data_IF_358563770494
#
_entry.id   IF_358563770494
#
_cell.length_a   1.000
_cell.length_b   1.000
_cell.length_c   1.000
_cell.angle_alpha   90.00
_cell.angle_beta   90.00
_cell.angle_gamma   90.00
#
_symmetry.space_group_name_H-M   'P 1'
#
loop_
_entity.id
_entity.type
_entity.pdbx_description
1 polymer ?
#
# COMPACT_ATOMS: atom_id res chain seq x y z
N UNK A 1 13.33 -46.51 18.24
CA UNK A 1 14.48 -45.33 18.78
C UNK A 1 13.10 -45.13 19.70
N UNK A 2 13.19 -45.34 20.56
CA UNK A 2 12.34 -45.25 21.83
C UNK A 2 12.67 -43.39 22.29
N UNK A 3 11.64 -42.85 21.70
CA UNK A 3 11.38 -41.18 22.20
C UNK A 3 11.88 -41.44 23.73
N UNK A 4 12.88 -41.25 24.23
CA UNK A 4 12.31 -40.65 26.22
C UNK A 4 12.08 -39.38 26.14
N UNK A 5 10.90 -39.09 26.01
CA UNK A 5 10.50 -37.37 26.85
C UNK A 5 10.49 -38.03 28.14
N UNK A 6 11.94 -36.54 28.79
CA UNK A 6 11.87 -36.46 30.01
C UNK A 6 11.09 -35.70 30.68
N UNK A 7 10.42 -36.47 31.11
CA UNK A 7 9.10 -36.05 32.53
C UNK A 7 9.92 -35.09 33.25
N UNK A 8 10.40 -33.88 33.13
CA UNK A 8 10.84 -33.13 33.38
C UNK A 8 10.57 -31.78 33.43
N UNK A 9 9.41 -31.19 33.00
CA UNK A 9 8.57 -29.69 32.95
C UNK A 9 7.47 -29.62 32.74
N UNK A 10 6.45 -30.33 33.45
CA UNK A 10 4.94 -29.87 33.58
C UNK A 10 5.03 -29.54 34.61
N UNK A 11 5.54 -28.81 35.62
CA UNK A 11 5.06 -28.44 36.57
C UNK A 11 5.56 -27.06 37.10
N UNK A 12 6.29 -25.97 36.11
CA UNK A 12 7.07 -25.06 36.01
C UNK A 12 5.89 -24.07 35.84
N UNK A 13 4.59 -23.81 36.30
CA UNK A 13 3.98 -22.45 36.03
C UNK A 13 4.55 -21.46 35.43
N UNK A 14 5.14 -20.80 34.17
CA UNK A 14 5.99 -20.13 33.49
C UNK A 14 6.98 -20.59 32.61
N UNK A 15 6.95 -21.45 32.04
CA UNK A 15 7.41 -21.89 30.66
C UNK A 15 7.61 -21.01 29.68
N UNK A 16 8.36 -19.66 29.91
CA UNK A 16 8.23 -19.15 28.69
C UNK A 16 9.11 -19.41 27.02
N UNK A 17 8.28 -19.29 26.51
CA UNK A 17 9.01 -20.07 24.88
C UNK A 17 9.68 -18.44 24.38
N UNK A 18 10.33 -18.54 24.43
CA UNK A 18 10.98 -17.01 23.33
C UNK A 18 10.18 -17.21 22.19
N UNK A 19 9.67 -15.70 21.47
CA UNK A 19 9.33 -15.47 20.02
C UNK A 19 9.89 -16.53 18.82
N UNK A 20 11.23 -16.20 19.36
CA UNK A 20 12.35 -16.93 18.59
C UNK A 20 12.08 -18.22 17.89
N UNK A 21 11.73 -18.77 19.25
CA UNK A 21 11.70 -20.55 19.15
C UNK A 21 9.70 -20.59 18.68
N UNK A 22 9.53 -19.79 18.27
CA UNK A 22 7.66 -20.06 18.22
C UNK A 22 7.54 -20.97 17.06
N UNK A 23 8.41 -20.27 15.77
CA UNK A 23 8.88 -21.49 14.94
C UNK A 23 9.08 -22.97 14.94
N UNK A 24 10.02 -23.07 15.60
CA UNK A 24 9.95 -24.48 16.03
C UNK A 24 9.07 -25.44 16.89
N UNK A 25 8.59 -24.39 18.07
CA UNK A 25 7.23 -25.24 18.42
C UNK A 25 5.99 -25.36 17.45
N UNK A 26 5.52 -24.62 16.81
CA UNK A 26 4.63 -24.90 15.83
C UNK A 26 5.41 -25.75 14.96
N UNK A 27 6.00 -26.01 14.55
CA UNK A 27 6.38 -27.10 13.58
C UNK A 27 6.52 -28.90 14.51
N UNK A 28 6.75 -28.76 15.73
CA UNK A 28 6.63 -29.63 16.48
C UNK A 28 5.41 -30.05 16.89
N UNK A 29 4.61 -28.72 16.78
CA UNK A 29 2.96 -29.44 17.21
C UNK A 29 2.24 -29.56 15.96
N UNK A 30 3.18 -29.38 14.71
CA UNK A 30 2.67 -30.38 13.55
C UNK A 30 2.62 -31.70 13.40
N UNK A 31 4.04 -32.03 13.69
CA UNK A 31 4.52 -33.26 13.95
C UNK A 31 3.74 -33.75 14.95
N UNK A 32 3.32 -33.52 16.25
CA UNK A 32 2.39 -34.29 17.52
C UNK A 32 1.29 -34.43 17.23
N UNK A 33 0.84 -33.91 16.01
CA UNK A 33 -0.74 -33.98 15.26
C UNK A 33 -0.60 -34.88 14.80
N UNK A 34 0.44 -35.36 13.85
CA UNK A 34 0.92 -36.03 13.09
C UNK A 34 0.57 -37.33 13.65
N UNK A 35 1.35 -37.63 14.44
CA UNK A 35 1.70 -38.38 15.29
C UNK A 35 0.43 -39.24 16.05
N UNK A 36 -0.36 -38.01 16.81
CA UNK A 36 -1.43 -38.25 17.39
C UNK A 36 -2.73 -38.88 16.33
N UNK A 37 -2.94 -38.34 15.13
CA UNK A 37 -3.81 -39.12 13.95
C UNK A 37 -2.72 -40.86 13.64
N UNK A 38 -1.77 -40.60 14.04
CA UNK A 38 -1.47 -42.11 13.54
C UNK A 38 -1.85 -42.87 14.67
N UNK A 39 -1.53 -42.45 16.15
CA UNK A 39 -2.03 -43.44 17.30
C UNK A 39 -3.13 -43.72 17.26
N UNK A 40 -4.52 -42.76 17.15
CA UNK A 40 -5.45 -42.92 16.97
C UNK A 40 -6.54 -43.82 16.26
N UNK A 41 -5.56 -43.94 14.89
CA UNK A 41 -5.42 -45.01 13.57
C UNK A 41 -5.00 -46.37 14.20
N UNK A 42 -4.04 -46.44 14.72
CA UNK A 42 -3.60 -47.67 15.27
C UNK A 42 -4.39 -48.35 16.83
N UNK A 43 -5.38 -47.21 17.31
CA UNK A 43 -5.92 -47.84 19.05
C UNK A 43 -7.36 -48.15 18.02
N UNK A 44 -8.15 -47.28 16.42
CA UNK A 44 -8.88 -48.28 16.31
C UNK A 44 -8.66 -49.29 15.45
N UNK A 45 -7.57 -49.85 15.25
CA UNK A 45 -7.29 -51.31 14.36
C UNK A 45 -7.25 -51.87 15.32
N UNK A 46 -6.64 -51.78 16.62
CA UNK A 46 -6.40 -52.72 17.44
C UNK A 46 -8.09 -52.96 18.14
N UNK A 47 -9.04 -51.92 18.27
CA UNK A 47 -10.49 -52.03 19.07
C UNK A 47 -11.07 -53.31 17.60
N UNK A 48 -10.97 -52.77 16.44
CA UNK A 48 -11.36 -53.60 15.32
C UNK A 48 -11.08 -55.13 15.41
N UNK A 49 -9.39 -55.96 15.54
CA UNK A 49 -8.94 -56.78 15.86
C UNK A 49 -9.61 -57.61 17.03
N UNK A 50 -9.80 -56.76 18.23
CA UNK A 50 -10.85 -57.62 19.09
C UNK A 50 -11.93 -58.03 18.82
N UNK A 51 -13.02 -57.11 18.14
CA UNK A 51 -14.10 -58.01 17.31
C UNK A 51 -13.99 -59.38 16.45
N UNK A 52 -12.53 -59.75 16.31
CA UNK A 52 -11.63 -60.50 15.30
C UNK A 52 -11.88 -61.72 15.39
N UNK A 53 -11.90 -61.91 17.07
CA UNK A 53 -10.74 -63.18 17.31
C UNK A 53 -11.38 -64.49 16.88
N UNK A 54 -10.18 -65.07 16.31
CA UNK A 54 -10.88 -66.46 15.62
C UNK A 54 -11.73 -67.54 16.71
N UNK A 55 -12.66 -67.84 16.20
CA UNK A 55 -14.21 -68.78 16.72
C UNK A 55 -13.49 -70.18 16.98
N UNK A 56 -12.29 -70.19 16.48
CA UNK A 56 -12.09 -72.15 16.14
C UNK A 56 -10.35 -72.23 17.43
N UNK A 57 -10.30 -71.17 17.94
CA UNK A 57 -9.59 -71.40 19.33
C UNK A 57 -10.36 -72.43 20.44
N UNK A 58 -9.46 -73.11 21.26
CA UNK A 58 -9.88 -73.92 22.53
C UNK A 58 -10.40 -72.63 23.64
N UNK A 59 -10.74 -72.95 24.57
CA UNK A 59 -11.01 -71.85 25.86
C UNK A 59 -9.90 -71.05 26.31
N UNK A 60 -8.95 -71.78 26.52
CA UNK A 60 -7.40 -71.60 26.57
C UNK A 60 -6.63 -70.61 25.44
N UNK A 61 -6.53 -70.99 24.33
CA UNK A 61 -6.16 -70.56 23.50
C UNK A 61 -6.86 -69.09 23.05
N UNK A 62 -8.38 -68.85 23.50
CA UNK A 62 -8.80 -67.85 23.56
C UNK A 62 -8.99 -66.52 24.53
N UNK A 63 -8.54 -67.07 25.72
CA UNK A 63 -8.43 -66.05 26.94
C UNK A 63 -7.28 -65.65 26.72
N UNK A 64 -5.82 -66.73 26.37
CA UNK A 64 -4.71 -66.13 25.78
C UNK A 64 -4.76 -64.95 24.84
N UNK A 65 -5.10 -65.20 23.47
CA UNK A 65 -5.19 -64.37 22.62
C UNK A 65 -5.92 -63.48 23.15
N UNK A 66 -6.99 -63.24 23.43
CA UNK A 66 -8.00 -61.78 24.28
C UNK A 66 -6.84 -61.04 25.17
N UNK A 67 -6.34 -61.64 26.35
CA UNK A 67 -5.44 -60.77 27.28
C UNK A 67 -4.18 -60.62 26.22
N UNK A 68 -3.58 -60.91 25.30
CA UNK A 68 -2.16 -60.13 24.80
C UNK A 68 -3.08 -58.70 23.97
N UNK A 69 -4.21 -59.48 23.15
CA UNK A 69 -5.19 -57.78 22.42
C UNK A 69 -5.62 -56.87 23.37
N UNK A 70 -5.97 -56.97 24.63
CA UNK A 70 -6.18 -56.04 25.49
C UNK A 70 -5.05 -55.28 26.34
N UNK A 71 -4.04 -56.40 26.28
CA UNK A 71 -2.95 -55.78 26.36
C UNK A 71 -2.11 -54.56 25.80
N UNK A 72 -2.31 -55.04 24.01
CA UNK A 72 -2.17 -54.17 23.31
C UNK A 72 -2.63 -52.96 22.77
N UNK A 73 -3.97 -53.24 23.18
CA UNK A 73 -4.78 -52.09 23.10
C UNK A 73 -4.57 -50.83 24.42
N UNK A 74 -4.16 -51.25 25.18
CA UNK A 74 -3.98 -50.56 26.32
C UNK A 74 -2.68 -49.98 26.80
N UNK A 75 -1.73 -50.40 25.61
CA UNK A 75 -0.51 -49.88 25.38
C UNK A 75 -1.18 -48.75 24.16
N UNK A 76 -1.76 -48.80 23.22
CA UNK A 76 -2.13 -47.68 22.41
C UNK A 76 -2.82 -46.83 22.47
N UNK A 77 -3.93 -46.87 23.60
CA UNK A 77 -4.90 -46.24 24.45
C UNK A 77 -3.65 -44.84 25.27
N UNK A 78 -2.85 -45.64 25.87
CA UNK A 78 -2.08 -44.77 26.62
C UNK A 78 -0.76 -43.75 26.05
N UNK A 79 -0.30 -43.98 24.80
CA UNK A 79 0.59 -43.67 24.04
C UNK A 79 -0.70 -42.46 23.08
N UNK A 80 -1.76 -42.75 22.70
CA UNK A 80 -2.77 -42.18 22.29
C UNK A 80 -2.90 -40.58 23.46
N UNK A 81 -3.38 -40.72 24.50
CA UNK A 81 -3.49 -40.04 25.27
C UNK A 81 -2.25 -39.16 25.76
N UNK A 82 -0.83 -39.86 25.73
CA UNK A 82 0.34 -39.32 25.67
C UNK A 82 0.34 -38.08 25.05
N UNK A 83 0.19 -38.13 23.60
CA UNK A 83 0.71 -37.51 22.80
C UNK A 83 -0.48 -36.68 22.25
N UNK A 84 -2.38 -36.88 22.78
CA UNK A 84 -3.02 -35.91 22.82
C UNK A 84 -2.83 -34.58 24.16
N UNK A 85 -2.06 -35.25 25.58
CA UNK A 85 -1.61 -34.33 26.29
C UNK A 85 -0.06 -33.24 25.47
N UNK A 86 0.66 -33.85 25.02
CA UNK A 86 1.73 -33.45 24.05
C UNK A 86 0.92 -31.89 23.43
N UNK A 87 0.44 -32.33 22.74
CA UNK A 87 -0.53 -31.44 21.45
C UNK A 87 -1.18 -30.46 22.12
N UNK A 88 -2.51 -30.68 23.05
CA UNK A 88 -2.44 -29.72 23.99
C UNK A 88 -1.48 -28.71 24.47
N UNK A 89 -0.39 -28.96 25.48
CA UNK A 89 0.84 -28.16 25.95
C UNK A 89 1.12 -27.41 24.99
N UNK A 90 1.72 -28.26 23.94
CA UNK A 90 2.18 -26.91 22.63
C UNK A 90 1.24 -26.32 21.96
N UNK A 91 -0.09 -26.72 21.61
CA UNK A 91 -1.13 -25.74 21.58
C UNK A 91 -1.22 -24.20 22.45
N UNK A 92 -1.35 -24.51 23.68
CA UNK A 92 -1.59 -23.47 24.69
C UNK A 92 -0.09 -22.86 24.69
N UNK A 93 1.35 -23.49 24.63
CA UNK A 93 2.58 -22.72 24.79
C UNK A 93 2.37 -21.63 23.29
N UNK A 94 2.12 -22.00 22.27
CA UNK A 94 1.64 -21.45 21.39
C UNK A 94 1.22 -20.24 21.18
N UNK A 95 -0.25 -20.22 21.95
CA UNK A 95 -0.83 -19.32 21.89
C UNK A 95 -0.55 -17.96 22.61
N UNK A 96 -0.03 -18.57 24.10
CA UNK A 96 0.77 -17.69 24.81
C UNK A 96 1.26 -16.33 24.60
N UNK A 97 2.18 -17.07 23.63
CA UNK A 97 3.42 -16.45 23.11
C UNK A 97 3.07 -15.50 21.77
N UNK A 98 1.79 -15.80 21.25
CA UNK A 98 1.44 -15.20 20.12
C UNK A 98 0.68 -13.61 20.47
N UNK A 99 -0.26 -14.24 21.98
CA UNK A 99 -0.92 -13.20 22.10
C UNK A 99 -0.22 -11.68 22.87
N UNK A 100 1.34 -12.57 23.41
CA UNK A 100 1.96 -11.69 24.45
C UNK A 100 3.18 -11.00 23.17
N UNK A 101 3.41 -12.00 22.20
CA UNK A 101 4.06 -10.65 21.13
C UNK A 101 3.80 -9.78 20.20
N UNK A 102 2.47 -10.06 19.65
CA UNK A 102 1.59 -9.69 18.74
C UNK A 102 0.81 -8.74 18.88
N UNK A 103 0.30 -8.75 20.16
CA UNK A 103 -0.86 -7.88 20.63
C UNK A 103 -0.37 -5.86 20.51
N UNK A 104 1.04 -6.02 21.29
CA UNK A 104 1.86 -4.56 21.61
C UNK A 104 1.98 -4.12 20.08
N UNK A 105 2.44 -4.75 18.99
CA UNK A 105 2.92 -4.63 17.73
C UNK A 105 1.54 -4.22 16.51
N UNK A 106 0.32 -5.19 17.15
CA UNK A 106 -1.12 -4.64 16.37
C UNK A 106 -1.49 -3.55 16.80
N UNK A 107 -1.33 -2.97 18.40
CA UNK A 107 -2.11 -2.21 18.72
C UNK A 107 -1.37 -0.80 18.12
N UNK A 108 0.08 -1.04 18.44
CA UNK A 108 1.01 0.38 18.02
C UNK A 108 0.57 0.64 16.00
N UNK A 109 0.63 -0.67 15.12
CA UNK A 109 0.16 -0.52 13.64
C UNK A 109 -0.89 0.25 14.15
N UNK A 110 -1.89 -0.06 14.68
CA UNK A 110 -3.12 0.70 14.72
C UNK A 110 -3.28 1.92 15.21
N UNK A 111 -2.47 2.33 16.08
CA UNK A 111 -2.16 3.33 16.38
C UNK A 111 -1.78 4.42 15.19
N UNK A 112 -0.66 3.86 14.94
CA UNK A 112 0.18 4.60 13.57
C UNK A 112 -0.85 4.89 12.63
N UNK A 113 -2.02 3.87 12.32
CA UNK A 113 -2.59 4.09 10.98
C UNK A 113 -3.68 5.19 11.47
N UNK A 114 -4.29 5.08 12.84
CA UNK A 114 -5.15 5.84 13.13
C UNK A 114 -4.35 7.71 13.02
N UNK A 115 -3.10 8.10 13.50
CA UNK A 115 -2.83 9.15 13.33
C UNK A 115 -2.55 9.64 12.20
N UNK A 116 -2.12 8.38 11.07
CA UNK A 116 -2.02 8.79 9.75
C UNK A 116 -3.23 9.51 9.12
N UNK A 117 -4.63 8.88 9.24
CA UNK A 117 -5.45 8.87 9.03
C UNK A 117 -6.13 10.34 9.19
N UNK A 118 -5.99 10.81 10.42
CA UNK A 118 -6.05 12.07 10.77
C UNK A 118 -5.09 13.25 10.20
N UNK A 119 -4.01 12.92 9.85
CA UNK A 119 -2.99 13.68 9.03
C UNK A 119 -3.37 13.89 7.71
N UNK A 120 -3.89 12.92 7.24
CA UNK A 120 -4.93 13.24 5.60
C UNK A 120 -5.72 13.58 6.12
N UNK A 121 -6.71 13.87 6.93
CA UNK A 121 -7.64 14.66 7.14
C UNK A 121 -7.42 16.20 7.18
N UNK A 122 -6.23 16.77 7.99
CA UNK A 122 -5.74 17.73 7.94
C UNK A 122 -5.46 17.89 6.92
N UNK A 123 -4.55 17.56 6.25
CA UNK A 123 -4.28 17.68 4.65
C UNK A 123 -5.32 18.33 3.65
N UNK A 124 -6.29 17.19 3.72
CA UNK A 124 -7.18 17.66 3.01
C UNK A 124 -8.19 18.52 3.03
N UNK A 125 -8.14 18.74 4.16
CA UNK A 125 -8.40 20.50 4.58
C UNK A 125 -7.96 21.89 4.59
N UNK A 126 -6.45 21.50 4.70
CA UNK A 126 -5.71 22.26 3.69
C UNK A 126 -5.57 22.62 2.77
N UNK A 127 -6.32 21.91 1.76
CA UNK A 127 -5.97 21.86 0.28
C UNK A 127 -7.41 22.49 0.02
N UNK A 128 -8.61 22.12 0.55
CA UNK A 128 -9.21 22.35 0.32
C UNK A 128 -9.82 24.69 0.65
N UNK A 129 -9.27 24.73 1.81
CA UNK A 129 -8.85 26.22 2.20
C UNK A 129 -7.65 26.94 0.80
N UNK A 130 -6.99 26.20 0.16
CA UNK A 130 -6.02 26.59 -1.16
C UNK A 130 -6.89 26.60 -1.89
N UNK A 131 -7.40 25.63 -2.25
CA UNK A 131 -8.15 25.63 -3.87
C UNK A 131 -9.29 27.22 -3.31
N UNK A 132 -10.13 27.17 -2.45
CA UNK A 132 -10.72 28.53 -2.45
C UNK A 132 -10.03 29.51 -1.95
N UNK A 133 -8.99 29.63 -1.74
CA UNK A 133 -8.17 30.92 -1.81
C UNK A 133 -7.63 31.01 -3.58
N UNK A 134 -7.34 30.24 -4.07
CA UNK A 134 -6.86 30.10 -5.31
C UNK A 134 -7.94 30.53 -6.18
N UNK A 135 -9.57 29.92 -6.27
CA UNK A 135 -10.39 30.61 -6.87
C UNK A 135 -11.08 32.32 -6.69
N UNK A 136 -10.78 32.49 -5.81
CA UNK A 136 -10.82 33.86 -5.44
C UNK A 136 -9.89 34.50 -5.98
N UNK A 137 -8.16 34.20 -6.02
CA UNK A 137 -7.42 35.17 -6.49
C UNK A 137 -7.96 35.19 -8.04
N UNK A 138 -7.94 33.96 -8.86
CA UNK A 138 -8.64 33.79 -10.01
C UNK A 138 -9.79 34.93 -10.47
N UNK A 139 -10.63 34.82 -9.62
CA UNK A 139 -12.03 36.04 -9.90
C UNK A 139 -11.18 37.18 -9.38
N UNK A 140 -10.22 37.01 -8.53
CA UNK A 140 -9.75 38.84 -9.12
C UNK A 140 -8.87 39.39 -9.71
N UNK A 141 -7.85 38.49 -10.37
CA UNK A 141 -7.77 38.25 -11.77
C UNK A 141 -8.33 38.34 -12.58
N UNK A 142 -9.37 38.16 -13.05
CA UNK A 142 -10.46 38.25 -14.05
C UNK A 142 -11.26 39.79 -13.76
N UNK A 143 -11.67 40.29 -12.61
CA UNK A 143 -11.78 41.35 -12.61
C UNK A 143 -10.93 42.88 -12.92
N UNK A 144 -9.51 42.01 -12.83
CA UNK A 144 -8.43 43.30 -12.80
C UNK A 144 -8.37 43.15 -14.74
N UNK A 145 -8.72 42.27 -15.11
CA UNK A 145 -8.53 42.12 -16.46
C UNK A 145 -9.73 42.75 -17.58
N UNK A 146 -10.93 42.33 -16.59
CA UNK A 146 -12.14 43.09 -17.53
C UNK A 146 -11.97 45.07 -16.95
N UNK A 147 -11.55 45.17 -15.93
CA UNK A 147 -10.77 46.67 -15.54
C UNK A 147 -9.79 47.27 -16.72
N UNK A 148 -9.07 46.62 -16.49
CA UNK A 148 -7.87 47.25 -18.08
C UNK A 148 -8.35 46.90 -19.23
N UNK A 149 -9.25 46.00 -19.79
CA UNK A 149 -10.05 45.86 -20.89
C UNK A 149 -10.82 46.79 -21.44
N UNK A 150 -11.90 47.36 -20.32
CA UNK A 150 -12.78 48.54 -20.27
C UNK A 150 -11.79 50.09 -20.43
N UNK A 151 -10.71 49.59 -19.53
CA UNK A 151 -10.00 50.93 -19.29
C UNK A 151 -9.43 51.20 -20.96
N UNK A 152 -8.84 50.47 -21.03
CA UNK A 152 -8.21 50.29 -22.68
C UNK A 152 -8.93 50.68 -23.76
N UNK A 153 -9.94 49.90 -23.77
CA UNK A 153 -10.87 50.36 -24.83
C UNK A 153 -11.76 51.69 -24.91
N UNK A 154 -11.73 52.63 -23.25
CA UNK A 154 -11.87 53.72 -23.14
C UNK A 154 -10.77 55.10 -23.43
N UNK A 155 -9.61 54.73 -23.29
CA UNK A 155 -8.48 55.63 -23.81
C UNK A 155 -7.78 55.41 -25.30
N UNK A 156 -8.05 53.94 -25.68
CA UNK A 156 -7.93 53.99 -27.44
C UNK A 156 -9.34 54.75 -28.06
N UNK A 157 -9.03 56.09 -28.34
CA UNK A 157 -9.60 56.91 -29.01
C UNK A 157 -9.78 55.97 -30.50
N UNK A 158 -10.90 56.33 -31.16
CA UNK A 158 -11.07 55.72 -32.47
C UNK A 158 -9.87 56.44 -33.43
N UNK A 159 -9.03 56.17 -33.40
CA UNK A 159 -7.71 56.54 -34.19
C UNK A 159 -7.84 55.67 -35.53
N UNK A 160 -7.44 55.64 -36.51
CA UNK A 160 -7.32 55.04 -37.96
C UNK A 160 -6.51 53.89 -37.40
N UNK A 161 -5.11 53.59 -36.57
CA UNK A 161 -4.55 52.81 -36.41
C UNK A 161 -5.24 51.58 -35.64
N UNK A 162 -6.32 51.96 -34.72
CA UNK A 162 -7.48 51.23 -33.82
C UNK A 162 -8.05 49.76 -34.88
N UNK A 163 -8.68 50.76 -35.74
CA UNK A 163 -9.41 49.94 -36.77
C UNK A 163 -8.43 48.84 -37.71
N UNK A 164 -7.27 49.45 -37.66
CA UNK A 164 -6.53 48.46 -38.48
C UNK A 164 -6.15 47.36 -37.68
N UNK A 165 -5.91 47.40 -36.46
CA UNK A 165 -5.58 46.62 -35.48
C UNK A 165 -7.01 45.51 -35.37
N UNK A 166 -7.96 46.35 -35.25
CA UNK A 166 -9.04 45.08 -35.03
C UNK A 166 -9.45 44.20 -36.42
N UNK A 167 -9.63 45.03 -37.64
CA UNK A 167 -9.55 44.10 -39.11
C UNK A 167 -8.01 43.26 -38.97
N UNK A 168 -7.09 43.87 -38.78
CA UNK A 168 -6.20 42.50 -38.48
C UNK A 168 -6.46 41.53 -37.87
N UNK A 169 -7.36 41.47 -36.06
CA UNK A 169 -7.47 40.52 -35.47
C UNK A 169 -8.37 39.59 -36.43
N UNK A 170 -9.02 39.95 -36.71
CA UNK A 170 -10.40 39.41 -37.88
C UNK A 170 -9.85 38.13 -38.80
N UNK A 171 -9.42 39.26 -39.25
CA UNK A 171 -8.74 38.00 -40.52
C UNK A 171 -7.37 37.17 -40.02
N UNK A 172 -6.88 37.34 -39.06
CA UNK A 172 -5.82 36.19 -37.93
C UNK A 172 -7.10 35.38 -37.79
N UNK A 173 -7.93 35.56 -37.76
CA UNK A 173 -9.12 34.49 -36.67
C UNK A 173 -9.91 33.69 -37.70
N UNK A 174 -10.02 34.30 -38.40
CA UNK A 174 -10.81 33.86 -39.82
C UNK A 174 -9.99 33.02 -40.32
N UNK A 175 -8.05 33.35 -40.76
CA UNK A 175 -7.39 32.75 -41.20
C UNK A 175 -7.22 31.16 -40.36
N UNK A 176 -7.19 30.92 -39.31
CA UNK A 176 -7.01 29.91 -38.19
C UNK A 176 -8.32 28.97 -38.87
N UNK A 177 -9.39 29.42 -38.66
CA UNK A 177 -10.57 28.95 -38.74
C UNK A 177 -10.51 28.15 -40.37
N UNK A 178 -10.08 28.86 -41.41
CA UNK A 178 -9.59 28.17 -42.36
C UNK A 178 -8.90 27.07 -42.73
N UNK A 179 -8.00 27.25 -41.90
CA UNK A 179 -7.04 26.23 -41.28
C UNK A 179 -7.39 25.06 -40.84
N UNK A 180 -8.08 25.11 -39.94
CA UNK A 180 -9.23 24.22 -39.20
C UNK A 180 -10.09 23.07 -39.78
N UNK A 181 -10.53 24.03 -40.52
CA UNK A 181 -11.40 23.29 -41.76
C UNK A 181 -10.65 22.99 -43.26
N UNK A 182 -9.90 23.23 -43.81
CA UNK A 182 -8.70 22.49 -43.84
C UNK A 182 -8.15 20.97 -44.07
N UNK A 183 -7.74 21.47 -42.67
CA UNK A 183 -7.31 20.13 -41.73
C UNK A 183 -8.49 19.35 -41.39
N UNK A 184 -9.41 19.52 -41.72
CA UNK A 184 -10.65 18.89 -41.56
C UNK A 184 -11.19 18.13 -42.86
N UNK A 185 -10.65 18.57 -44.12
CA UNK A 185 -10.75 18.46 -45.06
C UNK A 185 -11.60 19.31 -46.44
N UNK A 186 -11.98 19.57 -45.53
CA UNK A 186 -13.15 21.08 -46.67
C UNK A 186 -11.75 22.32 -47.17
N UNK A 187 -12.34 22.62 -48.28
CA UNK A 187 -11.55 23.95 -49.13
C UNK A 187 -11.83 25.21 -48.93
N UNK A 188 -12.52 25.98 -48.28
CA UNK A 188 -13.53 27.11 -47.59
C UNK A 188 -12.79 28.50 -48.30
N UNK A 189 -13.56 29.20 -49.07
CA UNK A 189 -13.15 30.08 -49.75
C UNK A 189 -11.95 31.27 -49.17
N UNK A 190 -11.32 31.39 -48.99
CA UNK A 190 -10.45 32.16 -48.72
C UNK A 190 -10.16 34.32 -48.99
N UNK A 191 -10.99 34.78 -47.84
CA UNK A 191 -11.30 36.07 -48.13
C UNK A 191 -9.63 37.12 -48.22
N UNK A 192 -9.58 37.83 -49.32
CA UNK A 192 -8.72 38.41 -49.65
C UNK A 192 -7.76 39.13 -48.67
N UNK A 193 -8.37 39.60 -47.53
CA UNK A 193 -7.17 40.04 -46.10
C UNK A 193 -7.11 38.65 -45.70
N UNK A 194 -7.39 37.37 -45.56
CA UNK A 194 -7.07 36.59 -45.02
C UNK A 194 -5.73 35.51 -45.63
N UNK A 195 -5.49 36.15 -46.86
CA UNK A 195 -4.59 35.69 -47.46
C UNK A 195 -3.39 35.83 -46.98
N UNK A 196 -3.08 37.08 -46.70
CA UNK A 196 -1.87 38.11 -45.78
C UNK A 196 -1.58 36.53 -44.53
N UNK A 197 -2.44 35.79 -43.87
CA UNK A 197 -2.37 35.94 -42.45
C UNK A 197 -2.21 34.10 -42.34
N UNK A 198 -2.90 33.46 -43.62
CA UNK A 198 -2.71 32.16 -43.96
C UNK A 198 -1.05 31.37 -44.14
N UNK A 199 -0.25 31.83 -43.80
CA UNK A 199 1.14 31.11 -43.60
C UNK A 199 1.99 31.84 -42.94
N UNK A 200 1.47 32.32 -41.86
CA UNK A 200 1.61 32.96 -40.44
C UNK A 200 2.25 32.00 -39.66
N UNK A 201 3.35 31.50 -39.21
CA UNK A 201 3.86 30.65 -37.88
C UNK A 201 2.09 30.61 -36.98
N UNK A 202 1.63 29.50 -36.36
CA UNK A 202 1.14 29.74 -35.51
C UNK A 202 1.73 29.73 -33.98
N UNK A 203 2.05 31.29 -34.03
CA UNK A 203 2.99 32.14 -32.83
C UNK A 203 2.44 31.17 -31.64
N UNK A 204 1.03 31.37 -31.63
CA UNK A 204 0.27 31.17 -29.91
C UNK A 204 0.99 30.06 -29.34
N UNK A 205 1.60 28.67 -29.80
CA UNK A 205 2.04 27.47 -29.50
C UNK A 205 3.15 27.90 -28.98
N UNK A 206 4.08 28.68 -29.45
CA UNK A 206 5.64 29.05 -29.21
C UNK A 206 5.68 30.08 -28.32
N UNK A 207 4.51 31.13 -28.29
CA UNK A 207 4.60 31.73 -27.04
C UNK A 207 3.81 31.63 -25.72
N UNK A 208 2.87 30.46 -25.74
CA UNK A 208 2.68 29.26 -24.83
C UNK A 208 3.53 28.71 -24.21
N UNK A 209 4.53 28.07 -24.88
CA UNK A 209 5.69 27.66 -24.44
C UNK A 209 6.88 28.82 -24.42
N UNK A 210 6.86 29.53 -24.97
CA UNK A 210 7.96 30.94 -24.16
C UNK A 210 7.09 31.08 -22.64
N UNK A 211 5.67 31.55 -22.59
CA UNK A 211 5.58 32.06 -20.83
C UNK A 211 5.11 30.32 -20.17
N UNK A 212 5.19 29.41 -20.54
CA UNK A 212 5.29 28.28 -19.83
C UNK A 212 6.83 27.78 -19.29
N UNK A 213 7.88 28.25 -19.94
CA UNK A 213 9.05 27.90 -20.20
C UNK A 213 9.65 28.92 -19.05
N UNK A 214 9.31 30.60 -19.49
CA UNK A 214 9.15 31.72 -18.34
C UNK A 214 8.77 31.41 -16.99
N UNK A 215 7.44 30.61 -16.99
CA UNK A 215 6.87 30.42 -15.50
C UNK A 215 7.81 29.37 -14.83
N UNK A 216 8.39 28.98 -16.03
CA UNK A 216 9.13 27.21 -14.88
C UNK A 216 10.69 28.05 -14.76
N UNK A 217 10.87 28.62 -15.42
CA UNK A 217 12.45 29.17 -14.57
C UNK A 217 12.14 30.30 -13.19
N UNK A 218 10.91 31.17 -13.27
CA UNK A 218 10.69 31.78 -12.33
C UNK A 218 10.06 31.27 -10.72
N UNK A 219 9.78 29.83 -11.07
CA UNK A 219 9.43 28.95 -10.06
C UNK A 219 10.04 27.67 -10.27
N UNK A 220 10.80 27.71 -10.00
CA UNK A 220 11.72 26.01 -9.86
C UNK A 220 11.00 24.94 -8.74
N UNK A 221 10.04 23.98 -9.35
CA UNK A 221 9.68 23.37 -8.19
C UNK A 221 10.09 22.71 -6.98
N UNK A 222 9.55 21.95 -6.06
CA UNK A 222 9.72 22.09 -4.97
C UNK A 222 10.86 21.27 -4.88
N UNK A 223 11.49 20.47 -6.42
CA UNK A 223 12.41 19.62 -5.99
C UNK A 223 13.95 20.38 -6.26
N UNK A 224 13.75 21.69 -6.50
CA UNK A 224 15.53 22.20 -7.13
C UNK A 224 16.08 22.69 -5.71
N UNK A 225 15.37 23.78 -3.91
CA UNK A 225 16.13 23.53 -4.06
C UNK A 225 16.96 22.77 -2.79
N UNK A 226 17.24 21.30 -3.01
CA UNK A 226 18.21 20.55 -2.06
C UNK A 226 19.57 20.42 -2.88
N UNK A 227 19.81 21.22 -4.08
CA UNK A 227 21.34 21.05 -4.50
C UNK A 227 22.27 22.43 -4.39
N UNK A 228 22.31 22.43 -3.20
CA UNK A 228 22.46 24.11 -3.31
C UNK A 228 22.93 24.68 -1.27
N UNK A 229 23.02 23.42 -0.57
CA UNK A 229 24.02 23.84 0.60
C UNK A 229 24.67 23.04 1.29
N UNK A 230 26.09 22.62 0.74
CA UNK A 230 26.55 21.60 1.41
C UNK A 230 28.04 22.17 0.78
N UNK A 231 28.59 22.95 1.10
CA UNK A 231 30.55 23.96 0.96
C UNK A 231 30.49 24.66 2.03
N UNK A 232 30.51 24.38 3.11
CA UNK A 232 31.06 25.19 4.37
C UNK A 232 31.43 24.74 5.39
N UNK A 233 32.15 23.52 5.73
CA UNK A 233 32.92 22.68 7.13
C UNK A 233 34.26 23.13 6.47
N UNK A 234 35.13 23.60 7.42
CA UNK A 234 36.35 23.49 7.25
C UNK A 234 37.69 24.27 6.83
N UNK A 235 38.03 24.76 7.63
CA UNK A 235 39.27 25.84 8.26
C UNK A 235 39.19 27.15 8.18
N UNK A 236 39.28 27.77 9.66
CA UNK A 236 40.20 28.69 9.76
C UNK A 236 40.47 29.03 11.44
N UNK A 237 41.25 28.37 11.92
CA UNK A 237 41.51 28.73 13.52
C UNK A 237 42.56 30.23 13.42
N UNK A 238 41.86 31.16 14.42
CA UNK A 238 42.75 32.31 15.29
C UNK A 238 41.81 32.62 16.09
N UNK A 239 41.46 32.26 17.66
CA UNK A 239 42.53 32.67 18.60
C UNK A 239 43.19 34.55 18.40
N UNK A 240 42.03 34.79 19.28
CA UNK A 240 41.90 36.24 20.67
C UNK A 240 41.82 35.91 21.20
N UNK A 241 42.24 36.19 22.77
CA UNK A 241 43.15 36.71 23.16
C UNK A 241 42.67 38.20 23.81
#
# INVERSE_FOLDING_TARGET
MALTFKRGRRDEPGATVKPRDLGREEALLVADKAALAEAERAVRAREADLGAVDPELDATGWHAARAEQDEQLRFAINERDRLRDAVSFRRDLCRSVSAETFAPRIDAIEGALAAGRQRMHELAVEMAEVERAQAEREVALDRVRDERDEAAERFLLPSEKNEALRTAKYFREEAQRIREQRAAGFNPRVPPGAKRYLNEPDTRREDAQRIADADRASFPGPGARAAGISRFGDGNTARLG
#
